data_IF_189552740909
#
_entry.id   IF_189552740909
#
_cell.length_a   1.000
_cell.length_b   1.000
_cell.length_c   1.000
_cell.angle_alpha   90.00
_cell.angle_beta   90.00
_cell.angle_gamma   90.00
#
_symmetry.space_group_name_H-M   'P 1'
#
loop_
_entity.id
_entity.type
_entity.pdbx_description
1 polymer ?
#
# COMPACT_ATOMS: atom_id res chain seq x y z
N UNK A 1 -14.01 -15.30 -27.32
CA UNK A 1 -13.40 -14.34 -27.71
C UNK A 1 -11.99 -14.72 -27.19
N UNK A 2 -10.89 -14.07 -28.19
CA UNK A 2 -9.65 -14.59 -27.43
C UNK A 2 -8.98 -13.23 -26.83
N UNK A 3 -9.04 -13.41 -25.55
CA UNK A 3 -8.41 -11.93 -24.24
C UNK A 3 -6.82 -12.41 -24.00
N UNK A 4 -6.47 -11.09 -24.67
CA UNK A 4 -5.08 -11.27 -24.05
C UNK A 4 -4.87 -10.08 -22.67
N UNK A 5 -4.26 -10.73 -21.48
CA UNK A 5 -4.19 -10.41 -19.79
C UNK A 5 -2.77 -9.83 -19.78
N UNK A 6 -2.02 -9.11 -19.80
CA UNK A 6 -0.91 -8.94 -19.39
C UNK A 6 -0.58 -8.51 -17.89
N UNK A 7 -0.10 -8.84 -17.02
CA UNK A 7 0.64 -8.96 -15.74
C UNK A 7 -0.14 -9.85 -15.00
N UNK A 8 0.62 -10.34 -13.71
CA UNK A 8 -0.34 -11.87 -13.21
C UNK A 8 -0.25 -11.24 -11.76
N UNK A 9 -0.56 -10.18 -11.74
CA UNK A 9 -1.02 -9.35 -9.86
C UNK A 9 -2.69 -10.03 -9.87
N UNK A 10 -2.77 -9.37 -8.71
CA UNK A 10 -3.87 -9.59 -8.38
C UNK A 10 -5.13 -8.75 -9.26
N UNK A 11 -5.17 -8.20 -9.90
CA UNK A 11 -5.61 -7.16 -11.25
C UNK A 11 -6.09 -8.16 -12.35
N UNK A 12 -4.87 -8.79 -13.12
CA UNK A 12 -4.80 -9.68 -14.34
C UNK A 12 -5.15 -11.43 -14.03
N UNK A 13 -4.83 -11.46 -12.71
CA UNK A 13 -5.49 -12.76 -12.43
C UNK A 13 -6.83 -13.16 -11.90
N UNK A 14 -7.70 -12.01 -11.00
CA UNK A 14 -9.07 -11.78 -11.33
C UNK A 14 -9.95 -11.78 -12.56
N UNK A 15 -9.47 -10.53 -13.43
CA UNK A 15 -9.94 -10.71 -14.26
C UNK A 15 -10.11 -11.67 -15.04
N UNK A 16 -8.90 -12.28 -15.24
CA UNK A 16 -8.90 -13.92 -15.87
C UNK A 16 -9.56 -15.35 -15.44
N UNK A 17 -9.64 -14.94 -14.10
CA UNK A 17 -10.93 -16.07 -13.31
C UNK A 17 -12.09 -15.21 -13.76
N UNK A 18 -12.50 -14.33 -13.67
CA UNK A 18 -14.01 -13.98 -14.29
C UNK A 18 -14.13 -13.89 -15.61
N UNK A 19 -12.96 -13.66 -16.10
CA UNK A 19 -13.45 -13.87 -18.02
C UNK A 19 -13.40 -15.38 -18.34
N UNK A 20 -12.26 -16.63 -18.13
CA UNK A 20 -11.96 -17.73 -18.46
C UNK A 20 -13.05 -18.56 -18.06
N UNK A 21 -14.64 -18.21 -17.53
CA UNK A 21 -15.87 -18.68 -17.71
C UNK A 21 -16.40 -18.62 -18.89
N UNK A 22 -15.92 -17.42 -19.75
CA UNK A 22 -16.91 -17.76 -21.30
C UNK A 22 -16.12 -17.14 -22.17
N UNK A 23 -14.85 -16.78 -21.93
CA UNK A 23 -13.69 -16.56 -22.84
C UNK A 23 -12.42 -17.39 -23.17
N UNK A 24 -11.57 -17.34 -24.04
CA UNK A 24 -10.67 -17.89 -23.91
C UNK A 24 -9.17 -17.00 -23.31
N UNK A 25 -8.96 -16.95 -22.65
CA UNK A 25 -8.06 -16.36 -21.91
C UNK A 25 -6.29 -16.83 -21.88
N UNK A 26 -5.76 -15.84 -22.07
CA UNK A 26 -4.06 -16.07 -21.84
C UNK A 26 -3.77 -15.11 -21.40
N UNK A 27 -2.76 -15.34 -20.08
CA UNK A 27 -1.89 -14.76 -18.82
C UNK A 27 -0.31 -14.34 -19.16
N UNK A 28 -0.02 -13.40 -19.63
CA UNK A 28 1.21 -13.15 -19.42
C UNK A 28 1.91 -12.46 -18.13
N UNK A 29 2.74 -12.75 -18.09
CA UNK A 29 3.76 -12.55 -16.67
C UNK A 29 5.36 -12.44 -16.52
N UNK A 30 6.31 -11.62 -17.13
CA UNK A 30 7.39 -11.54 -16.72
C UNK A 30 8.50 -11.97 -16.06
N UNK A 31 7.42 -12.36 -14.38
CA UNK A 31 8.48 -12.78 -13.77
C UNK A 31 8.34 -14.44 -13.59
N UNK A 32 9.27 -15.01 -12.78
CA UNK A 32 8.69 -16.55 -12.78
C UNK A 32 7.26 -17.56 -12.20
N UNK A 33 7.18 -16.23 -11.61
CA UNK A 33 5.75 -16.72 -10.28
C UNK A 33 4.63 -15.65 -10.73
N UNK A 34 3.35 -16.30 -10.64
CA UNK A 34 2.37 -15.16 -10.42
C UNK A 34 2.26 -14.39 -9.30
N UNK A 35 1.45 -13.51 -9.00
CA UNK A 35 1.12 -12.48 -7.94
C UNK A 35 1.21 -11.33 -7.88
N UNK A 36 2.63 -10.68 -8.03
CA UNK A 36 2.84 -9.31 -8.39
C UNK A 36 3.26 -9.17 -6.75
N UNK A 37 2.53 -7.95 -6.69
CA UNK A 37 2.70 -7.92 -4.57
C UNK A 37 2.25 -8.86 -3.88
N UNK A 38 1.48 -9.86 -4.10
CA UNK A 38 1.30 -10.63 -3.60
C UNK A 38 2.39 -11.61 -2.79
N UNK A 39 3.22 -11.16 -2.41
CA UNK A 39 4.09 -11.87 -1.93
C UNK A 39 4.56 -12.17 -0.54
N UNK A 40 3.35 -13.73 -0.53
CA UNK A 40 4.04 -13.99 1.18
C UNK A 40 5.36 -14.84 0.70
N UNK A 41 6.40 -14.22 2.04
CA UNK A 41 7.56 -15.22 2.09
C UNK A 41 7.88 -15.72 3.92
N UNK A 42 8.32 -16.99 3.31
CA UNK A 42 8.31 -18.22 4.41
C UNK A 42 9.69 -18.23 5.08
N UNK A 43 9.66 -17.59 6.58
CA UNK A 43 10.93 -17.45 6.64
C UNK A 43 10.83 -18.57 8.62
N UNK A 44 11.84 -19.20 8.45
CA UNK A 44 12.52 -19.80 9.41
C UNK A 44 12.91 -18.72 11.45
N UNK A 45 11.97 -18.73 12.30
CA UNK A 45 12.99 -17.96 13.41
C UNK A 45 12.31 -18.77 14.42
N UNK A 46 13.81 -18.52 14.89
CA UNK A 46 13.80 -20.01 16.33
C UNK A 46 13.21 -21.19 16.34
N UNK A 47 13.21 -21.71 15.26
CA UNK A 47 12.81 -23.06 15.20
C UNK A 47 11.26 -23.31 14.37
N UNK A 48 10.61 -22.28 13.99
CA UNK A 48 9.35 -21.95 14.24
C UNK A 48 9.25 -21.49 12.79
N UNK A 49 7.97 -21.95 12.05
CA UNK A 49 7.76 -21.47 10.21
C UNK A 49 6.90 -20.06 10.38
N UNK A 50 7.27 -18.89 9.61
CA UNK A 50 6.68 -18.19 9.31
C UNK A 50 6.35 -17.33 7.84
N UNK A 51 4.82 -17.81 7.65
CA UNK A 51 4.57 -17.19 6.32
C UNK A 51 4.01 -15.52 6.55
N UNK A 52 5.25 -14.59 5.64
CA UNK A 52 5.45 -13.16 5.77
C UNK A 52 4.64 -12.52 4.56
N UNK A 53 3.76 -11.67 4.78
CA UNK A 53 3.44 -10.94 3.92
C UNK A 53 4.00 -9.62 3.86
N UNK A 54 4.77 -9.60 2.64
CA UNK A 54 5.77 -8.52 2.37
C UNK A 54 5.57 -7.30 0.82
N UNK A 55 4.08 -7.35 0.59
CA UNK A 55 3.75 -6.60 -0.08
C UNK A 55 2.15 -6.17 0.13
N UNK A 56 1.15 -6.59 -0.32
CA UNK A 56 -0.34 -6.80 0.09
C UNK A 56 -0.38 -7.72 1.71
N UNK A 57 -0.69 -6.66 2.70
CA UNK A 57 -0.51 -7.60 4.16
C UNK A 57 -1.85 -7.53 4.87
N UNK A 58 -3.10 -6.53 4.43
CA UNK A 58 -4.10 -6.60 5.21
C UNK A 58 -5.26 -5.82 4.59
N UNK A 59 -6.27 -5.95 4.61
CA UNK A 59 -7.52 -5.68 4.39
C UNK A 59 -8.84 -5.03 5.34
N UNK A 60 -9.98 -4.37 4.64
CA UNK A 60 -10.86 -4.60 5.95
C UNK A 60 -12.64 -4.64 5.42
N UNK A 61 -13.44 -4.59 6.36
CA UNK A 61 -14.78 -5.22 5.73
C UNK A 61 -15.68 -3.80 5.04
N UNK A 62 -14.54 -2.66 5.16
CA UNK A 62 -15.36 -1.21 4.45
C UNK A 62 -14.98 -0.93 3.13
N UNK A 63 -13.79 -1.04 2.93
CA UNK A 63 -13.22 -0.07 1.53
C UNK A 63 -12.69 -2.07 0.56
N UNK A 64 -12.70 -2.90 1.17
CA UNK A 64 -12.86 -4.06 0.14
C UNK A 64 -13.56 -4.81 -0.10
N UNK A 65 -14.83 -4.58 -0.29
CA UNK A 65 -16.34 -5.46 -0.69
C UNK A 65 -16.03 -6.50 -2.07
N UNK A 66 -15.42 -6.14 -2.89
CA UNK A 66 -15.49 -6.97 -3.92
C UNK A 66 -13.55 -7.84 -3.63
N UNK A 67 -13.17 -7.39 -2.79
CA UNK A 67 -12.12 -8.60 -2.82
C UNK A 67 -12.33 -9.84 -1.71
N UNK A 68 -13.64 -8.96 -0.53
CA UNK A 68 -14.12 -10.29 0.19
C UNK A 68 -14.94 -11.09 -0.88
N UNK A 69 -15.48 -10.84 -1.58
CA UNK A 69 -16.66 -11.08 -2.27
C UNK A 69 -15.36 -12.42 -2.96
N UNK A 70 -14.00 -11.87 -3.44
CA UNK A 70 -13.25 -12.75 -4.05
C UNK A 70 -12.70 -13.83 -3.38
N UNK A 71 -12.45 -13.83 -2.10
CA UNK A 71 -12.00 -14.69 -1.41
C UNK A 71 -13.20 -15.55 -0.76
N UNK A 72 -14.34 -15.90 -0.74
CA UNK A 72 -15.42 -16.15 0.00
C UNK A 72 -15.45 -17.27 -1.37
N UNK A 73 -15.44 -16.92 -2.45
CA UNK A 73 -15.77 -17.76 -3.96
C UNK A 73 -14.61 -18.21 -4.24
N UNK A 74 -13.11 -18.16 -3.69
CA UNK A 74 -12.16 -19.04 -3.72
C UNK A 74 -12.22 -19.81 -1.98
N UNK A 75 -13.04 -19.73 -1.49
CA UNK A 75 -13.09 -20.46 0.02
C UNK A 75 -11.59 -19.99 0.91
N UNK A 76 -11.28 -19.33 0.61
CA UNK A 76 -10.03 -18.39 1.64
C UNK A 76 -10.19 -17.60 2.28
N UNK A 77 -10.11 -18.16 3.71
CA UNK A 77 -10.04 -17.37 5.15
C UNK A 77 -9.68 -16.05 5.66
N UNK A 78 -9.84 -15.14 6.08
CA UNK A 78 -8.89 -14.24 6.95
C UNK A 78 -9.57 -14.33 7.82
N UNK A 79 -8.54 -13.85 8.67
CA UNK A 79 -8.35 -13.70 10.20
C UNK A 79 -8.21 -12.59 10.65
N UNK A 80 -9.39 -11.99 12.30
CA UNK A 80 -8.80 -10.38 12.36
C UNK A 80 -7.84 -10.15 12.93
N UNK A 81 -7.24 -8.81 12.58
CA UNK A 81 -6.07 -8.35 12.57
C UNK A 81 -6.23 -6.78 13.20
N UNK A 82 -5.12 -6.17 13.52
CA UNK A 82 -5.10 -4.80 13.79
C UNK A 82 -4.33 -4.22 13.49
N UNK A 83 -4.52 -2.91 12.79
CA UNK A 83 -3.73 -1.78 12.27
C UNK A 83 -3.92 -0.43 12.93
N UNK A 84 -2.70 -1.24 13.98
CA UNK A 84 -2.22 0.20 14.53
C UNK A 84 -0.95 0.91 13.94
N UNK A 85 -0.91 2.40 14.88
CA UNK A 85 0.07 3.14 14.47
C UNK A 85 0.74 3.46 15.65
N UNK A 86 2.23 3.44 15.33
CA UNK A 86 2.76 4.29 16.62
C UNK A 86 3.65 5.31 16.06
N UNK A 87 4.20 6.76 16.56
CA UNK A 87 5.30 7.45 16.48
C UNK A 87 6.34 7.17 17.21
N UNK A 88 7.52 7.66 16.79
CA UNK A 88 8.92 7.42 18.09
C UNK A 88 9.88 8.71 17.59
N UNK A 89 10.16 9.96 18.07
CA UNK A 89 10.84 10.77 17.88
C UNK A 89 11.71 10.78 18.41
N UNK A 90 13.28 10.98 18.05
CA UNK A 90 14.57 10.78 18.46
C UNK A 90 14.55 12.46 19.35
N UNK A 91 14.49 13.47 18.40
CA UNK A 91 14.78 14.85 19.12
C UNK A 91 14.21 14.99 20.29
N UNK A 92 12.78 14.78 20.14
CA UNK A 92 11.76 14.96 21.28
C UNK A 92 11.95 14.43 22.42
N UNK A 93 12.32 12.40 22.25
CA UNK A 93 11.86 11.52 23.19
C UNK A 93 10.58 11.37 22.93
N UNK A 94 10.32 11.78 22.05
CA UNK A 94 8.23 11.31 22.37
C UNK A 94 8.01 9.91 21.74
N UNK A 95 7.20 9.31 22.32
CA UNK A 95 6.67 8.28 21.86
C UNK A 95 5.37 7.84 22.49
N UNK A 96 4.24 7.68 21.62
CA UNK A 96 2.90 6.91 21.47
C UNK A 96 2.63 6.36 20.92
N UNK A 97 1.50 5.60 20.76
CA UNK A 97 0.61 4.99 20.20
C UNK A 97 -1.17 5.45 19.69
N UNK A 98 -1.69 5.33 18.99
CA UNK A 98 -3.38 5.27 18.43
C UNK A 98 -4.32 4.52 19.29
N UNK A 99 -3.66 3.25 19.59
CA UNK A 99 -4.80 2.49 19.58
C UNK A 99 -5.81 2.75 21.20
N UNK A 100 -5.39 3.03 22.36
CA UNK A 100 -6.23 3.49 24.08
C UNK A 100 -5.51 4.43 24.18
N UNK A 101 -6.07 4.89 25.23
CA UNK A 101 -5.69 6.02 26.40
C UNK A 101 -3.87 5.47 26.95
N UNK A 102 -4.41 3.98 27.18
CA UNK A 102 -2.74 3.61 27.85
C UNK A 102 -1.32 3.85 26.96
N UNK A 103 -1.93 3.55 25.69
CA UNK A 103 -0.89 3.79 24.77
C UNK A 103 -0.42 4.74 24.17
N UNK A 104 -1.90 6.07 24.28
CA UNK A 104 -1.40 7.50 24.14
C UNK A 104 -0.23 7.76 25.23
N UNK A 105 -0.55 7.06 26.28
CA UNK A 105 0.44 7.63 27.49
C UNK A 105 1.53 6.54 27.66
N UNK A 106 1.98 5.87 26.47
CA UNK A 106 3.14 4.85 26.68
C UNK A 106 4.20 5.42 27.13
N UNK A 107 4.47 6.92 26.73
CA UNK A 107 5.67 7.55 28.05
C UNK A 107 4.79 8.72 28.75
N UNK A 108 4.69 8.20 30.02
CA UNK A 108 4.07 9.06 30.90
C UNK A 108 3.67 10.65 31.26
N UNK A 109 5.48 11.30 30.93
CA UNK A 109 5.62 12.27 30.92
C UNK A 109 5.32 13.04 29.31
N UNK A 110 4.37 12.49 28.36
CA UNK A 110 3.47 13.20 27.76
C UNK A 110 2.26 13.87 28.42
N UNK A 111 1.89 13.33 29.32
CA UNK A 111 0.73 13.86 30.69
C UNK A 111 1.16 15.26 31.30
N UNK A 112 2.54 15.44 31.19
CA UNK A 112 2.97 16.79 31.60
C UNK A 112 3.63 17.67 30.47
N UNK A 113 3.26 17.12 29.08
CA UNK A 113 3.64 18.40 27.96
C UNK A 113 2.71 18.91 27.62
N UNK A 114 2.49 20.42 27.45
CA UNK A 114 1.25 21.06 26.59
C UNK A 114 0.98 20.95 25.15
N UNK A 115 2.42 20.78 24.84
CA UNK A 115 2.65 20.17 23.11
C UNK A 115 1.51 19.11 22.78
N UNK A 116 1.78 18.28 23.33
CA UNK A 116 1.34 17.36 23.04
C UNK A 116 -0.34 17.10 23.55
N UNK A 117 -0.50 17.73 24.59
CA UNK A 117 -2.10 18.25 24.77
C UNK A 117 -2.28 19.06 23.21
N UNK A 118 -2.14 19.76 23.11
CA UNK A 118 -2.31 20.76 21.75
C UNK A 118 -2.41 19.68 20.19
N UNK A 119 -1.60 18.57 20.76
CA UNK A 119 -1.66 17.79 19.16
C UNK A 119 -2.64 16.71 19.43
N UNK A 120 -3.41 16.64 20.55
CA UNK A 120 -4.42 15.51 20.91
C UNK A 120 -5.47 16.55 20.80
N UNK A 121 -5.88 17.49 20.90
CA UNK A 121 -7.01 18.77 20.61
C UNK A 121 -6.69 18.94 19.14
N UNK A 122 -5.63 19.24 18.42
CA UNK A 122 -5.65 18.97 16.89
C UNK A 122 -6.26 18.07 15.83
N UNK A 123 -6.11 16.68 16.65
CA UNK A 123 -6.38 15.51 15.95
C UNK A 123 -7.93 15.57 16.09
N UNK A 124 -8.26 15.86 17.25
CA UNK A 124 -10.01 15.33 17.28
C UNK A 124 -10.90 16.65 16.37
N UNK A 125 -9.85 18.07 16.10
CA UNK A 125 -10.43 19.34 15.71
C UNK A 125 -10.49 18.84 14.09
N UNK A 126 -9.18 18.37 13.62
CA UNK A 126 -8.91 17.92 12.29
C UNK A 126 -9.88 16.82 11.55
N UNK A 127 -10.08 15.51 12.45
CA UNK A 127 -11.00 14.59 12.33
C UNK A 127 -12.84 15.05 12.24
N UNK A 128 -12.89 16.19 13.17
CA UNK A 128 -14.25 16.52 13.01
C UNK A 128 -14.52 17.70 11.62
N UNK A 129 -13.52 18.45 11.43
CA UNK A 129 -13.57 19.92 10.68
C UNK A 129 -13.50 19.29 9.53
N UNK A 130 -12.31 18.27 8.99
CA UNK A 130 -11.98 17.56 7.80
C UNK A 130 -13.40 16.55 7.32
N UNK A 131 -13.90 16.09 7.56
CA UNK A 131 -15.49 15.53 7.64
C UNK A 131 -16.15 16.72 7.55
N UNK A 132 -16.71 17.60 7.96
CA UNK A 132 -17.53 18.79 7.48
C UNK A 132 -17.14 19.67 6.04
N UNK A 133 -15.96 19.89 6.53
CA UNK A 133 -15.22 20.63 4.99
C UNK A 133 -15.80 19.73 3.81
N UNK A 134 -15.19 18.26 3.86
CA UNK A 134 -15.70 17.11 2.75
C UNK A 134 -17.09 17.02 2.09
N UNK A 135 -17.76 17.13 3.57
CA UNK A 135 -19.40 16.48 3.46
C UNK A 135 -20.23 17.82 3.05
N UNK A 136 -19.57 19.14 3.28
CA UNK A 136 -19.62 20.67 2.25
C UNK A 136 -19.38 21.15 1.46
N UNK A 137 -19.08 19.78 0.81
CA UNK A 137 -17.79 20.49 -0.47
C UNK A 137 -17.32 21.46 -0.55
N UNK A 138 -16.07 21.97 0.17
CA UNK A 138 -15.88 23.28 0.40
C UNK A 138 -14.32 22.23 0.33
N UNK A 139 -13.57 21.66 -0.40
CA UNK A 139 -12.46 21.01 -0.49
C UNK A 139 -11.97 20.76 -1.68
N UNK A 140 -12.31 22.41 -2.56
CA UNK A 140 -11.61 21.99 -4.25
C UNK A 140 -10.34 21.06 -4.48
N UNK A 141 -10.44 20.65 -5.93
CA UNK A 141 -9.76 19.56 -5.99
C UNK A 141 -8.07 19.56 -6.35
N UNK A 142 -7.78 21.18 -6.94
CA UNK A 142 -6.49 21.52 -6.52
C UNK A 142 -5.88 22.52 -4.97
N UNK A 143 -6.45 22.01 -3.92
CA UNK A 143 -6.58 22.66 -2.83
C UNK A 143 -5.41 21.71 -2.14
N UNK A 144 -4.34 22.04 -1.88
CA UNK A 144 -3.27 21.25 -1.09
C UNK A 144 -3.22 20.92 0.00
N UNK A 145 -2.68 19.60 0.90
CA UNK A 145 -2.82 19.25 2.10
C UNK A 145 -2.37 20.72 2.80
N UNK A 146 -1.32 20.92 2.62
CA UNK A 146 -0.17 22.33 3.69
C UNK A 146 -1.14 23.66 3.48
N UNK A 147 -1.35 24.26 2.63
CA UNK A 147 -2.15 25.14 2.67
C UNK A 147 -3.47 25.27 3.30
N UNK A 148 -4.24 23.86 3.24
CA UNK A 148 -5.64 23.56 4.16
C UNK A 148 -5.31 23.62 5.45
N UNK A 149 -4.29 22.70 5.74
CA UNK A 149 -3.25 22.65 7.25
C UNK A 149 -3.19 24.11 8.07
N UNK A 150 -2.55 24.77 6.98
CA UNK A 150 -2.25 26.15 7.25
C UNK A 150 -3.53 27.19 7.50
N UNK A 151 -4.30 27.19 6.70
CA UNK A 151 -6.25 27.83 6.66
C UNK A 151 -6.59 27.52 7.79
N UNK A 152 -6.57 26.61 8.11
CA UNK A 152 -7.19 26.47 9.36
C UNK A 152 -6.20 26.30 10.75
N UNK A 153 -5.24 26.62 10.63
CA UNK A 153 -4.07 27.13 11.93
C UNK A 153 -4.11 25.81 12.94
N UNK A 154 -3.52 24.67 11.72
CA UNK A 154 -3.10 23.41 13.12
C UNK A 154 -1.82 23.75 13.17
N UNK A 155 -1.59 23.73 14.37
CA UNK A 155 -0.50 23.23 15.34
C UNK A 155 0.94 22.16 14.88
N UNK A 156 1.86 22.56 14.72
CA UNK A 156 3.31 21.70 13.86
C UNK A 156 3.32 20.57 14.55
N UNK A 157 3.28 20.32 16.09
CA UNK A 157 3.28 19.39 16.69
C UNK A 157 2.26 18.09 15.77
N UNK A 158 1.02 18.42 15.42
CA UNK A 158 0.24 17.96 14.91
C UNK A 158 -0.04 17.50 13.56
N UNK A 159 0.83 18.57 13.18
CA UNK A 159 1.31 17.65 11.32
C UNK A 159 2.38 17.09 11.76
N UNK A 160 3.57 17.41 12.05
CA UNK A 160 4.81 17.13 11.88
C UNK A 160 5.04 15.73 12.74
N UNK A 161 4.22 14.97 14.00
CA UNK A 161 4.38 14.19 14.43
C UNK A 161 3.11 12.63 14.63
N UNK A 162 2.15 13.49 14.07
CA UNK A 162 1.00 13.08 13.74
C UNK A 162 0.46 12.98 12.50
N UNK A 163 -0.01 13.62 11.38
CA UNK A 163 -0.68 13.45 10.32
C UNK A 163 0.23 12.91 9.13
N UNK A 164 1.09 13.92 8.81
CA UNK A 164 2.40 13.68 7.78
C UNK A 164 3.25 12.42 7.99
N UNK A 165 3.64 11.96 9.33
CA UNK A 165 4.11 10.44 9.77
C UNK A 165 2.82 9.86 9.53
N UNK A 166 1.72 9.81 9.46
CA UNK A 166 0.65 8.48 9.09
C UNK A 166 0.58 8.46 7.49
N UNK A 167 0.21 9.75 7.15
CA UNK A 167 0.43 9.56 5.57
C UNK A 167 1.30 9.29 4.67
N UNK A 168 3.03 9.71 5.74
CA UNK A 168 4.38 9.15 4.84
C UNK A 168 3.95 7.52 4.97
N UNK A 169 3.84 7.32 6.25
CA UNK A 169 3.46 5.44 6.36
C UNK A 169 3.00 5.09 5.17
N UNK A 170 1.58 5.13 5.39
CA UNK A 170 0.49 4.71 4.09
C UNK A 170 0.94 5.04 2.64
N UNK A 171 1.39 5.73 2.24
CA UNK A 171 1.59 5.92 0.55
C UNK A 171 3.52 5.81 0.62
N UNK A 172 4.24 5.40 1.55
CA UNK A 172 5.87 5.19 1.31
C UNK A 172 6.29 6.58 0.83
N UNK A 173 5.92 7.68 1.11
CA UNK A 173 6.10 8.75 0.90
C UNK A 173 6.80 9.65 1.59
N UNK A 174 7.78 10.97 1.54
CA UNK A 174 8.51 11.80 1.85
C UNK A 174 7.61 12.42 2.76
N UNK A 175 7.66 13.29 4.06
CA UNK A 175 6.83 13.86 4.77
C UNK A 175 6.87 15.51 4.06
N UNK A 176 7.67 16.13 3.10
CA UNK A 176 7.45 16.82 2.07
C UNK A 176 6.68 16.76 1.05
N UNK A 177 6.52 16.21 0.60
CA UNK A 177 5.42 15.76 -0.62
C UNK A 177 4.26 15.45 -0.02
N UNK A 178 3.94 15.23 1.23
CA UNK A 178 2.91 14.72 1.71
C UNK A 178 2.05 16.14 2.09
N UNK A 179 2.78 17.40 2.06
CA UNK A 179 2.41 18.26 2.15
C UNK A 179 1.62 18.88 1.00
N UNK A 180 1.95 18.58 -0.33
CA UNK A 180 1.72 18.92 -1.84
C UNK A 180 0.12 17.65 -2.24
N UNK A 181 -0.15 16.83 -1.44
CA UNK A 181 -1.11 16.20 -1.68
C UNK A 181 -2.58 16.53 -1.94
N UNK A 182 -3.53 16.39 -2.75
CA UNK A 182 -4.72 16.86 -2.85
C UNK A 182 -5.03 16.97 -1.45
N UNK A 183 -5.77 18.16 -1.09
CA UNK A 183 -6.55 17.76 0.53
C UNK A 183 -7.73 17.17 0.22
N UNK A 184 -8.80 17.09 -0.73
CA UNK A 184 -9.91 16.60 -1.15
C UNK A 184 -9.22 14.90 -0.87
N UNK A 185 -8.36 14.37 -1.55
CA UNK A 185 -7.79 13.20 -1.93
C UNK A 185 -7.49 12.52 -0.49
N UNK A 186 -6.57 12.97 0.35
CA UNK A 186 -5.93 12.70 1.80
C UNK A 186 -7.20 12.31 2.41
N UNK A 187 -7.90 13.57 2.57
CA UNK A 187 -9.27 13.43 3.35
C UNK A 187 -10.47 12.72 3.05
N UNK A 188 -10.77 12.21 1.79
CA UNK A 188 -11.17 11.46 1.27
C UNK A 188 -11.03 10.10 1.35
N UNK A 189 -10.01 9.59 1.77
CA UNK A 189 -9.21 8.26 1.95
C UNK A 189 -9.14 8.20 3.16
N UNK A 190 -9.19 8.93 4.16
CA UNK A 190 -8.66 9.15 5.72
C UNK A 190 -10.17 8.79 6.59
N UNK A 191 -11.40 9.16 5.58
CA UNK A 191 -12.80 9.17 5.47
C UNK A 191 -13.18 7.36 5.83
N UNK A 192 -12.92 7.28 4.27
CA UNK A 192 -13.40 5.77 3.79
C UNK A 192 -12.26 4.71 4.65
N UNK A 193 -11.54 5.11 4.73
CA UNK A 193 -10.68 3.61 5.92
C UNK A 193 -10.85 3.85 7.57
N UNK A 194 -11.96 4.76 7.91
CA UNK A 194 -12.31 4.87 9.06
C UNK A 194 -11.04 5.53 10.10
N UNK A 195 -10.10 6.66 9.42
CA UNK A 195 -9.19 7.34 10.10
C UNK A 195 -9.13 8.91 11.12
N UNK A 196 -10.52 8.63 10.55
CA UNK A 196 -10.93 10.24 10.83
C UNK A 196 -11.84 9.77 12.03
N UNK A 197 -12.22 8.18 12.31
CA UNK A 197 -13.28 8.11 13.67
C UNK A 197 -11.95 7.84 15.13
N UNK A 198 -12.69 7.38 15.99
CA UNK A 198 -12.18 7.00 17.05
C UNK A 198 -13.13 5.78 17.44
N UNK A 199 -14.52 5.81 16.90
CA UNK A 199 -15.46 5.16 17.39
C UNK A 199 -15.80 4.41 15.95
N UNK A 200 -16.26 3.34 15.77
CA UNK A 200 -16.89 2.59 14.48
C UNK A 200 -15.91 2.66 13.50
N UNK A 201 -14.97 1.94 13.90
CA UNK A 201 -13.90 1.91 12.67
C UNK A 201 -13.81 0.35 12.17
N UNK A 202 -13.33 0.35 10.79
CA UNK A 202 -13.33 -0.99 10.15
C UNK A 202 -12.63 -1.47 10.70
N UNK A 203 -13.24 -3.23 10.72
CA UNK A 203 -12.51 -4.93 11.01
C UNK A 203 -11.31 -4.27 10.11
N UNK A 204 -9.95 -4.82 10.54
CA UNK A 204 -9.15 -4.93 9.55
C UNK A 204 -8.96 -6.82 9.56
N UNK A 205 -8.92 -7.06 8.60
CA UNK A 205 -8.34 -8.46 8.46
C UNK A 205 -6.64 -9.01 7.62
N UNK A 206 -6.42 -10.28 8.04
CA UNK A 206 -5.16 -10.78 7.18
C UNK A 206 -5.80 -12.27 6.74
N UNK A 207 -4.87 -12.58 5.55
CA UNK A 207 -5.12 -13.76 5.17
C UNK A 207 -4.05 -15.02 6.02
N UNK A 208 -5.11 -15.94 6.68
CA UNK A 208 -4.71 -17.04 7.02
C UNK A 208 -3.87 -18.07 6.44
N UNK A 209 -2.33 -17.91 6.75
CA UNK A 209 -0.84 -18.53 5.74
C UNK A 209 -0.55 -17.64 4.95
N UNK A 210 -0.94 -16.41 4.90
CA UNK A 210 -0.15 -15.36 3.90
C UNK A 210 -1.42 -14.89 2.80
N UNK A 211 -0.96 -13.93 1.54
CA UNK A 211 -1.48 -13.39 1.15
C UNK A 211 -1.55 -14.65 0.06
N UNK A 212 -0.40 -15.12 -0.52
CA UNK A 212 -0.33 -16.14 -1.71
C UNK A 212 -1.69 -17.50 -1.78
N UNK A 213 -2.05 -17.73 -0.36
CA UNK A 213 -3.30 -18.91 -0.47
C UNK A 213 -4.47 -18.13 -1.21
N UNK A 214 -4.51 -17.30 -2.05
CA UNK A 214 -5.56 -17.10 -2.90
C UNK A 214 -4.85 -17.36 -4.04
N UNK A 215 -3.97 -17.67 -4.38
CA UNK A 215 -3.11 -17.54 -5.79
C UNK A 215 -3.63 -18.87 -6.43
N UNK A 216 -2.97 -20.16 -6.00
CA UNK A 216 -3.48 -20.90 -6.51
C UNK A 216 -5.35 -21.46 -6.85
N UNK A 217 -5.98 -21.07 -5.71
CA UNK A 217 -7.42 -21.09 -6.09
C UNK A 217 -8.02 -20.15 -7.11
N UNK A 218 -6.97 -19.19 -7.44
CA UNK A 218 -7.69 -18.05 -8.48
C UNK A 218 -7.12 -18.49 -9.61
N UNK A 219 -5.83 -19.18 -10.11
CA UNK A 219 -5.92 -19.30 -11.38
C UNK A 219 -5.81 -20.81 -11.59
N UNK A 220 -5.79 -21.61 -10.88
CA UNK A 220 -6.40 -23.38 -11.16
C UNK A 220 -7.65 -23.66 -12.06
N UNK A 221 -8.60 -22.40 -12.70
CA UNK A 221 -9.87 -22.50 -13.49
C UNK A 221 -9.02 -22.85 -14.81
N UNK A 222 -8.03 -21.73 -15.06
CA UNK A 222 -6.89 -21.27 -16.45
C UNK A 222 -5.47 -21.43 -15.90
N UNK A 223 -5.65 -22.16 -15.23
CA UNK A 223 -3.32 -22.37 -15.27
C UNK A 223 -3.05 -22.58 -16.50
N UNK A 224 -3.37 -23.48 -17.63
CA UNK A 224 -2.63 -23.87 -18.50
C UNK A 224 -2.48 -22.32 -19.38
N UNK A 225 -3.26 -21.08 -19.21
CA UNK A 225 -3.36 -20.48 -20.16
C UNK A 225 -2.87 -19.05 -19.34
N UNK A 226 -1.70 -19.52 -17.83
CA UNK A 226 -0.64 -18.67 -17.78
C UNK A 226 0.68 -19.19 -18.28
N UNK A 227 1.10 -17.90 -18.59
CA UNK A 227 2.74 -17.98 -19.54
C UNK A 227 3.95 -16.80 -18.55
N UNK A 228 4.38 -17.66 -17.42
CA UNK A 228 5.64 -17.27 -16.93
C UNK A 228 6.41 -16.94 -17.31
N UNK A 229 7.88 -15.90 -16.92
CA UNK A 229 8.94 -15.84 -17.75
C UNK A 229 8.88 -15.38 -18.91
N UNK A 230 7.80 -14.80 -19.58
CA UNK A 230 7.35 -13.95 -20.53
C UNK A 230 7.51 -12.80 -20.90
N UNK A 231 8.44 -12.12 -21.63
CA UNK A 231 8.54 -10.95 -21.88
C UNK A 231 7.86 -10.09 -22.76
N UNK A 232 6.60 -9.28 -23.01
CA UNK A 232 5.86 -8.68 -23.95
C UNK A 232 7.19 -7.44 -24.55
N UNK A 233 7.37 -7.51 -25.75
CA UNK A 233 8.39 -6.60 -26.18
C UNK A 233 7.07 -5.00 -26.75
N UNK A 234 5.94 -6.06 -27.74
CA UNK A 234 5.34 -4.73 -28.49
C UNK A 234 4.07 -5.34 -28.48
N UNK A 235 2.94 -4.37 -28.32
CA UNK A 235 1.77 -4.54 -28.53
C UNK A 235 0.73 -3.05 -29.51
N UNK A 236 0.41 -3.91 -30.73
CA UNK A 236 -0.04 -2.97 -31.28
C UNK A 236 -1.91 -3.48 -31.74
N UNK A 237 -3.03 -2.33 -31.84
CA UNK A 237 -4.05 -2.33 -32.02
C UNK A 237 -4.59 -1.78 -32.90
N UNK A 238 -5.17 -2.79 -34.11
CA UNK A 238 -5.14 -1.98 -35.13
C UNK A 238 -6.56 -3.52 -35.38
N UNK A 239 -7.79 -2.92 -36.59
CA UNK A 239 -8.53 -3.12 -37.00
C UNK A 239 -9.25 -4.21 -35.92
N UNK A 240 -9.35 -3.93 -35.23
CA UNK A 240 -10.52 -5.14 -33.93
C UNK A 240 -9.77 -6.04 -33.55
N UNK A 241 -8.48 -5.94 -33.75
CA UNK A 241 -7.88 -7.02 -33.21
C UNK A 241 -6.55 -6.26 -32.17
N UNK A 242 -5.83 -7.25 -31.50
CA UNK A 242 -4.70 -7.15 -30.83
C UNK A 242 -3.25 -7.95 -30.92
N UNK A 243 -2.39 -7.52 -31.47
CA UNK A 243 -0.92 -8.32 -31.80
C UNK A 243 -0.05 -8.03 -30.63
N UNK A 244 0.30 -9.27 -30.52
CA UNK A 244 1.29 -9.14 -29.15
C UNK A 244 2.35 -9.80 -29.45
N UNK A 245 3.60 -9.24 -29.56
CA UNK A 245 5.07 -9.84 -29.73
C UNK A 245 6.06 -10.02 -28.60
N UNK A 246 6.18 -11.35 -28.12
CA UNK A 246 6.62 -11.52 -27.02
C UNK A 246 7.55 -12.70 -27.16
N UNK A 247 8.28 -12.91 -26.17
CA UNK A 247 9.27 -14.48 -25.80
C UNK A 247 9.33 -15.11 -24.25
N UNK A 248 9.33 -16.02 -24.63
CA UNK A 248 9.33 -17.08 -23.10
C UNK A 248 10.88 -16.82 -23.02
N UNK A 249 11.49 -17.41 -21.78
CA UNK A 249 12.53 -17.43 -20.97
C UNK A 249 13.55 -18.15 -21.72
N UNK A 250 15.16 -17.64 -22.58
CA UNK A 250 15.46 -18.87 -23.73
C UNK A 250 15.45 -18.87 -24.86
N UNK A 251 14.01 -18.50 -24.88
CA UNK A 251 13.01 -18.44 -25.98
C UNK A 251 13.24 -17.61 -27.72
N UNK A 252 12.58 -18.39 -28.81
CA UNK A 252 12.82 -17.08 -30.34
C UNK A 252 11.62 -16.37 -29.89
N UNK A 253 11.60 -15.13 -30.93
CA UNK A 253 10.53 -14.03 -30.72
C UNK A 253 9.35 -14.70 -31.42
N UNK A 254 7.62 -14.81 -30.60
CA UNK A 254 6.52 -14.95 -31.10
C UNK A 254 5.74 -14.20 -30.77
N UNK A 255 4.62 -13.97 -31.75
CA UNK A 255 3.25 -13.49 -31.73
C UNK A 255 2.18 -14.19 -31.62
N UNK A 256 1.48 -13.71 -31.06
CA UNK A 256 -0.06 -13.83 -30.69
C UNK A 256 -1.52 -12.90 -31.15
N UNK A 257 -2.25 -13.33 -31.28
CA UNK A 257 -3.11 -12.15 -31.61
C UNK A 257 -5.04 -12.49 -30.76
N UNK A 258 -5.04 -11.40 -30.15
CA UNK A 258 -6.24 -11.55 -29.85
C UNK A 258 -7.46 -10.74 -29.68
N UNK A 259 -8.54 -10.64 -29.54
CA UNK A 259 -10.11 -10.10 -29.45
C UNK A 259 -9.99 -8.96 -28.86
N UNK A 260 -9.47 -8.95 -27.84
CA UNK A 260 -9.32 -8.22 -26.65
C UNK A 260 -8.10 -8.30 -25.76
N UNK A 261 -7.47 -6.96 -25.09
CA UNK A 261 -6.37 -6.68 -24.31
C UNK A 261 -6.95 -6.43 -23.12
N UNK A 262 -6.26 -6.62 -21.56
CA UNK A 262 -6.25 -6.65 -20.64
C UNK A 262 -5.24 -5.77 -20.18
N UNK A 263 -4.21 -4.79 -19.94
CA UNK A 263 -3.18 -4.04 -18.93
C UNK A 263 -3.38 -4.18 -18.29
N UNK A 264 -2.68 -5.47 -16.72
CA UNK A 264 -2.83 -5.19 -15.47
C UNK A 264 -1.70 -5.22 -14.70
N UNK A 265 -0.81 -3.96 -15.50
CA UNK A 265 0.67 -3.94 -15.12
C UNK A 265 0.76 -2.35 -14.46
N UNK A 266 1.44 -1.53 -14.04
CA UNK A 266 1.83 -0.51 -13.53
C UNK A 266 1.65 0.34 -15.07
N UNK A 267 1.30 1.97 -14.74
CA UNK A 267 0.79 2.39 -15.83
C UNK A 267 2.03 3.10 -16.93
N UNK A 268 3.34 3.33 -16.68
CA UNK A 268 4.59 3.53 -16.91
C UNK A 268 4.91 2.58 -17.75
N UNK A 269 5.00 1.07 -17.41
CA UNK A 269 5.30 -0.15 -18.15
C UNK A 269 4.01 -0.59 -19.34
N UNK A 270 2.86 0.24 -19.00
CA UNK A 270 1.88 0.01 -20.14
C UNK A 270 2.44 0.81 -21.19
N UNK A 271 2.91 2.11 -20.98
CA UNK A 271 3.15 3.20 -22.11
C UNK A 271 4.08 2.47 -22.53
N UNK A 272 5.46 1.48 -22.07
CA UNK A 272 6.77 1.00 -23.05
C UNK A 272 5.89 0.24 -24.00
N UNK A 273 4.85 -1.02 -23.47
CA UNK A 273 4.47 -2.13 -24.15
C UNK A 273 3.51 -1.64 -25.37
N UNK A 274 2.54 -0.55 -25.11
CA UNK A 274 1.71 0.13 -26.16
C UNK A 274 2.20 0.84 -27.39
N UNK A 275 2.76 0.14 -28.42
CA UNK A 275 3.32 0.70 -29.63
C UNK A 275 2.32 1.98 -29.77
N UNK A 276 0.80 1.80 -30.18
CA UNK A 276 -0.17 2.90 -31.04
C UNK A 276 -0.64 3.35 -29.56
N UNK A 277 -0.14 4.04 -28.75
CA UNK A 277 -0.32 4.77 -27.59
C UNK A 277 -0.88 5.99 -28.09
N UNK A 278 -1.98 6.43 -28.13
CA UNK A 278 -2.54 7.66 -28.39
C UNK A 278 -1.81 8.80 -27.47
N UNK A 279 -2.24 10.21 -27.81
CA UNK A 279 -1.67 11.35 -26.65
C UNK A 279 -2.00 11.57 -25.29
N UNK A 280 -3.68 10.93 -25.66
CA UNK A 280 -4.33 11.33 -24.53
C UNK A 280 -4.04 10.15 -23.45
N UNK A 281 -3.88 8.82 -23.81
CA UNK A 281 -3.55 7.94 -22.98
C UNK A 281 -2.44 7.63 -22.80
N UNK A 282 -1.39 8.24 -23.13
CA UNK A 282 0.45 8.90 -22.87
C UNK A 282 0.40 9.46 -21.64
N UNK A 283 -0.70 10.96 -21.73
CA UNK A 283 -1.09 11.71 -20.57
C UNK A 283 -1.74 11.09 -19.66
N UNK A 284 -2.63 10.32 -19.60
CA UNK A 284 -3.26 9.77 -18.58
C UNK A 284 -2.28 8.68 -17.59
N UNK A 285 -1.51 8.27 -18.69
CA UNK A 285 -0.76 7.23 -17.97
C UNK A 285 0.17 7.34 -16.82
N UNK A 286 0.84 8.82 -17.83
CA UNK A 286 2.18 9.26 -17.26
C UNK A 286 2.27 9.94 -16.12
N UNK A 287 0.82 10.66 -15.87
CA UNK A 287 0.19 11.02 -14.59
C UNK A 287 0.35 10.39 -13.30
N UNK A 288 0.61 9.26 -13.33
CA UNK A 288 0.85 8.25 -12.51
C UNK A 288 2.02 7.84 -11.99
N UNK A 289 2.61 8.78 -10.93
CA UNK A 289 4.40 8.49 -11.02
C UNK A 289 4.63 7.22 -9.92
N UNK A 290 5.38 6.57 -10.24
CA UNK A 290 6.07 5.66 -9.30
C UNK A 290 7.04 5.42 -9.22
N UNK A 291 7.41 5.03 -7.42
CA UNK A 291 9.02 5.06 -7.00
C UNK A 291 9.32 3.74 -6.65
N UNK A 292 10.67 3.53 -6.55
CA UNK A 292 10.83 2.35 -5.90
C UNK A 292 11.25 2.83 -4.27
N UNK A 293 10.96 1.38 -3.57
CA UNK A 293 10.67 1.23 -2.76
C UNK A 293 11.34 -0.03 -2.23
N UNK A 294 12.74 0.20 -1.58
CA UNK A 294 13.23 -0.86 -0.90
C UNK A 294 12.64 -1.64 0.72
N UNK A 295 12.12 -2.75 0.61
CA UNK A 295 11.40 -3.49 1.77
C UNK A 295 12.54 -4.43 2.24
N UNK A 296 12.90 -4.36 3.97
CA UNK A 296 13.94 -5.27 4.89
C UNK A 296 12.90 -5.95 5.21
N UNK A 297 13.06 -7.78 5.66
CA UNK A 297 12.24 -8.35 6.55
C UNK A 297 13.69 -8.74 7.27
N UNK A 298 13.49 -8.80 8.71
CA UNK A 298 14.26 -8.67 9.60
C UNK A 298 13.70 -9.02 11.10
N UNK A 299 14.45 -8.99 11.97
CA UNK A 299 13.98 -9.29 13.53
C UNK A 299 15.05 -8.58 13.98
N UNK A 300 15.11 -7.60 14.18
CA UNK A 300 15.74 -6.24 14.74
C UNK A 300 15.07 -5.49 15.21
N UNK A 301 14.57 -5.87 16.87
CA UNK A 301 13.70 -5.11 17.39
C UNK A 301 14.60 -3.76 18.24
N UNK A 302 15.27 -3.57 17.91
CA UNK A 302 15.38 -1.88 18.09
C UNK A 302 15.40 -1.09 17.03
N UNK A 303 14.53 -1.19 15.81
CA UNK A 303 13.75 0.08 15.06
C UNK A 303 12.96 -0.02 15.54
N UNK A 304 11.76 -0.76 16.19
CA UNK A 304 10.57 -0.76 17.27
C UNK A 304 10.88 0.84 18.35
N UNK A 305 9.74 1.39 19.08
CA UNK A 305 10.08 2.29 19.91
C UNK A 305 10.54 1.38 21.13
N UNK A 306 11.11 2.65 21.68
CA UNK A 306 12.17 1.92 23.41
C UNK A 306 11.16 1.13 24.18
N UNK A 307 9.57 1.45 24.50
CA UNK A 307 8.67 1.36 24.74
C UNK A 307 8.09 0.63 24.37
N UNK A 308 7.26 -0.94 24.70
CA UNK A 308 7.04 -2.01 24.20
C UNK A 308 5.42 -1.43 23.70
N UNK A 309 4.83 -0.95 25.10
CA UNK A 309 3.33 -0.16 25.15
C UNK A 309 3.50 0.57 23.75
N UNK A 310 3.72 1.12 23.14
CA UNK A 310 4.26 2.02 21.91
C UNK A 310 4.40 0.92 20.74
N UNK A 311 4.44 -0.19 20.80
CA UNK A 311 4.52 -0.67 19.76
C UNK A 311 3.26 -1.02 18.66
N UNK A 312 2.92 -0.28 17.93
CA UNK A 312 2.17 -1.00 16.88
C UNK A 312 2.33 -1.81 15.75
N UNK A 313 1.39 -2.21 14.60
CA UNK A 313 1.10 -2.77 13.59
C UNK A 313 2.05 -1.85 12.39
N UNK A 314 2.13 -0.17 12.87
CA UNK A 314 2.93 0.14 11.38
C UNK A 314 3.27 1.69 12.91
N UNK A 315 5.01 1.66 12.63
CA UNK A 315 5.95 2.01 13.61
C UNK A 315 6.55 3.09 13.29
N UNK A 316 6.24 4.62 13.17
CA UNK A 316 7.02 5.34 12.73
C UNK A 316 8.09 6.40 13.03
N UNK A 317 9.53 6.30 12.46
CA UNK A 317 10.82 7.29 13.68
C UNK A 317 11.13 8.12 12.68
N UNK A 318 11.25 9.67 13.45
CA UNK A 318 11.45 10.62 13.17
C UNK A 318 12.72 10.40 13.60
N UNK A 319 13.90 10.74 12.86
CA UNK A 319 15.09 10.88 13.17
C UNK A 319 15.84 12.44 13.53
N UNK A 320 16.23 11.95 13.97
CA UNK A 320 17.08 13.90 14.34
C UNK A 320 17.50 14.63 13.13
N UNK A 321 18.13 13.95 12.11
CA UNK A 321 18.82 14.27 10.63
C UNK A 321 18.15 14.77 10.04
N UNK A 322 16.69 14.86 9.92
CA UNK A 322 15.73 15.55 8.85
C UNK A 322 15.93 16.85 8.55
N UNK A 323 16.36 17.64 9.11
CA UNK A 323 16.26 18.95 9.15
C UNK A 323 17.08 19.54 8.23
N UNK A 324 18.12 18.59 7.53
CA UNK A 324 19.75 19.26 6.84
C UNK A 324 19.15 18.85 5.26
N UNK A 325 18.72 18.12 4.59
CA UNK A 325 18.80 16.81 3.40
C UNK A 325 18.48 17.94 2.80
N UNK A 326 19.15 18.79 1.98
CA UNK A 326 19.02 19.29 0.15
C UNK A 326 18.94 18.00 -0.25
N UNK A 327 17.52 18.26 -1.27
CA UNK A 327 17.15 17.75 -2.84
C UNK A 327 18.25 16.33 -3.40
N UNK A 328 19.53 16.71 -3.30
CA UNK A 328 20.14 15.58 -4.09
C UNK A 328 20.60 14.24 -3.29
N UNK A 329 20.21 14.25 -2.17
CA UNK A 329 20.40 12.83 -1.05
C UNK A 329 19.33 12.10 -0.83
N UNK A 330 18.59 11.50 -2.17
CA UNK A 330 18.11 10.57 -1.87
C UNK A 330 18.41 8.98 -1.75
N UNK A 331 19.50 8.95 -1.57
CA UNK A 331 20.66 7.41 -1.31
C UNK A 331 21.13 7.23 0.03
N UNK A 332 20.62 7.82 1.30
CA UNK A 332 21.61 7.51 2.19
C UNK A 332 21.33 7.90 3.82
N UNK A 333 20.08 7.95 3.84
CA UNK A 333 19.09 7.70 5.10
C UNK A 333 19.48 6.17 5.54
N UNK A 334 20.36 5.58 6.00
CA UNK A 334 20.38 4.39 6.44
C UNK A 334 19.64 3.98 7.48
N UNK A 335 18.59 4.68 7.49
CA UNK A 335 17.26 3.78 8.88
C UNK A 335 15.92 4.21 8.25
N UNK A 336 15.42 2.78 8.09
CA UNK A 336 13.83 2.52 7.50
C UNK A 336 13.10 3.90 8.62
N UNK A 337 12.33 5.02 7.61
CA UNK A 337 11.95 5.81 9.13
C UNK A 337 9.94 4.63 9.35
N UNK A 338 9.53 3.84 8.57
CA UNK A 338 8.26 3.31 9.10
C UNK A 338 9.01 1.50 8.94
N UNK A 339 8.41 0.92 10.43
CA UNK A 339 8.70 -0.51 10.78
C UNK A 339 7.38 -0.85 10.98
N UNK A 340 7.23 -2.18 9.93
CA UNK A 340 5.88 -2.96 9.56
C UNK A 340 6.01 -4.43 11.10
N UNK A 341 5.03 -4.23 11.66
CA UNK A 341 5.06 -5.73 12.58
C UNK A 341 4.42 -7.01 11.86
N UNK A 342 4.77 -7.62 11.38
CA UNK A 342 3.66 -8.89 11.40
C UNK A 342 3.41 -9.60 12.08
N UNK A 343 2.18 -9.43 12.96
CA UNK A 343 1.57 -10.55 13.70
C UNK A 343 1.29 -12.01 13.50
N UNK A 344 1.78 -12.33 13.08
CA UNK A 344 1.74 -13.66 12.24
C UNK A 344 1.62 -15.19 13.40
N UNK A 345 2.13 -14.75 14.27
CA UNK A 345 2.30 -15.45 15.62
C UNK A 345 2.55 -14.82 17.09
N UNK A 346 1.49 -14.75 17.58
CA UNK A 346 1.34 -13.60 19.47
C UNK A 346 3.35 -13.79 20.17
N UNK A 347 4.07 -14.12 19.73
CA UNK A 347 5.15 -14.08 20.57
C UNK A 347 6.59 -14.12 20.31
N UNK A 348 6.67 -13.34 18.76
CA UNK A 348 7.63 -12.88 18.49
C UNK A 348 7.03 -11.89 17.18
N UNK A 349 7.60 -10.47 17.07
CA UNK A 349 7.64 -9.76 15.76
C UNK A 349 8.56 -10.29 15.23
N UNK A 350 7.69 -10.62 14.02
CA UNK A 350 8.31 -10.31 12.43
C UNK A 350 8.35 -9.36 11.98
N UNK A 351 9.59 -8.40 11.98
CA UNK A 351 9.47 -6.71 11.24
C UNK A 351 9.92 -6.53 10.01
N UNK A 352 9.13 -5.88 9.56
CA UNK A 352 9.62 -5.71 7.44
C UNK A 352 9.85 -3.82 7.63
N UNK A 353 10.45 -3.30 7.44
CA UNK A 353 11.24 -1.56 7.21
C UNK A 353 10.84 -1.59 6.22
N UNK A 354 10.71 -0.14 5.92
CA UNK A 354 10.61 0.43 4.50
C UNK A 354 11.18 1.50 4.64
#
# INVERSE_FOLDING_TARGET
MKIAIVGAGISGLSCAYYLSRNHDVTVFESAPQVGGHTATKVVEVHGETHAIDTGFIVYNDWTYPNFIKLLNELDVTGRPSEMSFSVSCEQSGLEYAGSNLNTLFADRRNLLRPGYWKMLSDIMRFNREAIDDLESDRLPPELLLGEYLKSKNFGRPFIDKYLVPMGAAIWSSTTDAMEEFSALFFIRFFKNHGLLSVKNRPQWYTIVGGSNQYIEPLTNPYSDSVLTDTIIHRIDRSDGQVNISYSTSGGSMQNTIADALVVATHSDQAIELLHDISPLELELLAAIPYRANEVVLHTDVTRLPQRPLAWSSWNYRLSADTDNLSDDSLATDPLAKLTSVSYTHLTLPTICSV
#
